data_IF_459450194736
#
_entry.id   IF_459450194736
#
_cell.length_a   1.000
_cell.length_b   1.000
_cell.length_c   1.000
_cell.angle_alpha   90.00
_cell.angle_beta   90.00
_cell.angle_gamma   90.00
#
_symmetry.space_group_name_H-M   'P 1'
#
loop_
_entity.id
_entity.type
_entity.pdbx_description
1 polymer ?
#
# COMPACT_ATOMS: atom_id res chain seq x y z
N UNK A 1 11.97 -17.95 3.98
CA UNK A 1 12.73 -16.12 4.85
C UNK A 1 11.74 -15.80 3.54
N UNK A 2 11.22 -14.41 3.66
CA UNK A 2 10.99 -13.77 2.41
C UNK A 2 12.07 -12.41 2.30
N UNK A 3 11.58 -11.40 1.47
CA UNK A 3 12.40 -10.39 1.08
C UNK A 3 11.39 -9.50 0.92
N UNK A 4 11.80 -8.07 1.44
CA UNK A 4 10.61 -6.83 1.55
C UNK A 4 11.91 -5.82 0.66
N UNK A 5 11.35 -5.33 -0.35
CA UNK A 5 12.43 -4.21 -0.63
C UNK A 5 11.36 -2.62 -0.62
N UNK A 6 12.63 -1.78 -0.43
CA UNK A 6 11.63 -0.36 0.21
C UNK A 6 11.69 -0.24 2.17
N UNK A 7 12.73 0.10 3.13
CA UNK A 7 12.38 0.23 4.20
C UNK A 7 11.75 1.39 4.33
N UNK A 8 10.55 1.94 3.53
CA UNK A 8 9.72 3.19 3.76
C UNK A 8 8.50 2.43 4.65
N UNK A 9 7.19 2.93 4.88
CA UNK A 9 6.70 3.13 5.42
C UNK A 9 5.80 1.61 5.18
N UNK A 10 5.49 1.08 4.41
CA UNK A 10 4.63 -0.05 4.00
C UNK A 10 5.99 -0.81 3.91
N UNK A 11 6.82 -1.00 3.49
CA UNK A 11 8.11 -1.69 3.70
C UNK A 11 8.22 -2.18 5.03
N UNK A 12 8.12 -1.48 6.19
CA UNK A 12 9.09 -1.57 7.75
C UNK A 12 7.57 -2.06 8.34
N UNK A 13 6.26 -1.84 7.60
CA UNK A 13 4.49 -2.19 8.21
C UNK A 13 4.64 -3.80 7.84
N UNK A 14 5.01 -3.91 6.71
CA UNK A 14 4.48 -5.69 6.03
C UNK A 14 6.02 -6.39 6.98
N UNK A 15 7.08 -6.22 6.85
CA UNK A 15 7.82 -6.78 7.51
C UNK A 15 7.90 -6.48 9.12
N UNK A 16 7.31 -5.65 9.53
CA UNK A 16 6.55 -5.95 11.17
C UNK A 16 5.40 -6.90 11.18
N UNK A 17 4.48 -7.23 10.15
CA UNK A 17 3.67 -8.21 9.90
C UNK A 17 4.23 -9.61 9.78
N UNK A 18 4.86 -9.19 8.90
CA UNK A 18 6.09 -10.97 8.60
C UNK A 18 6.78 -11.23 9.86
N UNK A 19 7.51 -10.63 10.61
CA UNK A 19 8.19 -10.86 11.84
C UNK A 19 7.40 -11.41 12.86
N UNK A 20 6.17 -10.91 13.27
CA UNK A 20 4.77 -10.92 14.06
C UNK A 20 4.22 -12.26 14.25
N UNK A 21 4.40 -12.63 12.94
CA UNK A 21 3.87 -14.35 12.50
C UNK A 21 5.15 -15.07 12.80
N UNK A 22 6.07 -15.04 13.42
CA UNK A 22 7.43 -15.78 12.90
C UNK A 22 7.77 -16.14 11.80
N UNK A 23 7.96 -15.50 11.16
CA UNK A 23 8.55 -15.23 8.98
C UNK A 23 9.57 -14.21 9.28
N UNK A 24 10.86 -15.17 8.81
CA UNK A 24 12.00 -14.31 8.68
C UNK A 24 12.01 -13.34 7.59
N UNK A 25 12.32 -12.07 8.02
CA UNK A 25 12.45 -10.96 7.25
C UNK A 25 13.84 -10.34 6.56
N UNK A 26 14.22 -10.30 5.41
CA UNK A 26 15.12 -9.61 4.82
C UNK A 26 14.70 -8.47 4.23
N UNK A 27 15.03 -6.93 4.81
CA UNK A 27 14.35 -5.85 4.48
C UNK A 27 15.57 -5.23 3.57
N UNK A 28 15.52 -4.65 2.68
CA UNK A 28 16.49 -3.92 1.81
C UNK A 28 15.51 -2.61 1.15
N UNK A 29 17.08 -1.75 1.30
CA UNK A 29 17.04 -0.36 0.98
C UNK A 29 17.97 0.05 0.69
N UNK A 30 18.35 1.42 -0.42
CA UNK A 30 19.71 1.76 -0.64
C UNK A 30 20.13 2.86 0.37
N UNK A 31 19.08 3.49 1.23
CA UNK A 31 19.02 4.47 2.05
C UNK A 31 19.41 3.78 3.48
N UNK A 32 21.00 3.91 3.57
CA UNK A 32 21.02 3.30 5.14
C UNK A 32 20.16 3.92 6.38
N UNK A 33 20.07 4.99 6.33
CA UNK A 33 19.21 6.03 7.20
C UNK A 33 17.95 5.24 7.79
N UNK A 34 17.63 4.89 6.24
CA UNK A 34 16.49 4.65 6.28
C UNK A 34 16.24 2.64 6.90
N UNK A 35 17.09 1.77 6.43
CA UNK A 35 17.87 0.82 6.87
C UNK A 35 17.85 0.85 8.67
N UNK A 36 18.84 1.86 9.18
CA UNK A 36 19.01 2.38 10.42
C UNK A 36 17.40 2.51 11.26
N UNK A 37 16.77 3.59 10.82
CA UNK A 37 15.49 3.23 11.26
C UNK A 37 14.34 2.64 11.44
N UNK A 38 14.73 1.39 10.19
CA UNK A 38 13.74 0.47 10.62
C UNK A 38 13.60 -0.32 11.43
N UNK A 39 14.85 -0.73 12.13
CA UNK A 39 14.54 -1.56 12.79
C UNK A 39 13.93 -0.95 14.01
N UNK A 40 14.04 -0.24 14.18
CA UNK A 40 13.32 0.86 15.53
C UNK A 40 11.92 1.07 15.23
N UNK A 41 11.49 1.31 14.05
CA UNK A 41 10.58 1.50 13.47
C UNK A 41 9.61 -0.05 13.90
N UNK A 42 10.08 -0.89 13.43
CA UNK A 42 9.40 -2.53 13.22
C UNK A 42 9.04 -2.94 14.96
N UNK A 43 10.32 -2.73 15.84
CA UNK A 43 10.05 -3.00 17.18
C UNK A 43 8.65 -2.05 17.90
N UNK A 44 8.70 -0.47 17.42
CA UNK A 44 7.52 0.13 18.07
C UNK A 44 6.30 -0.16 17.20
N UNK A 45 6.27 -0.43 16.35
CA UNK A 45 4.97 -1.05 15.45
C UNK A 45 4.69 -2.39 16.12
N UNK A 46 5.70 -3.48 16.03
CA UNK A 46 5.30 -4.69 16.86
C UNK A 46 4.85 -4.69 18.14
N UNK A 47 5.67 -3.96 18.85
CA UNK A 47 4.90 -3.67 20.01
C UNK A 47 3.26 -3.49 20.40
N UNK A 48 3.08 -2.21 19.84
CA UNK A 48 1.67 -1.04 19.30
C UNK A 48 0.69 -2.25 18.54
N UNK A 49 0.76 -3.43 17.92
CA UNK A 49 0.50 -4.19 17.29
C UNK A 49 0.25 -5.32 18.44
N UNK A 50 0.79 -5.89 19.26
CA UNK A 50 0.50 -6.85 20.23
C UNK A 50 -0.90 -6.59 21.22
N UNK A 51 0.04 -4.32 21.31
CA UNK A 51 -1.06 -4.36 22.71
C UNK A 51 -2.38 -4.10 22.67
N UNK A 52 -2.55 -3.68 21.03
CA UNK A 52 -4.20 -3.95 20.49
C UNK A 52 -4.94 -4.98 20.04
N UNK A 53 -4.07 -6.28 20.47
CA UNK A 53 -4.29 -7.70 19.78
C UNK A 53 -4.42 -7.70 18.33
N UNK A 54 -4.03 -7.09 17.81
CA UNK A 54 -3.50 -7.41 16.06
C UNK A 54 -2.92 -8.01 15.66
N UNK A 55 -1.96 -8.81 16.49
CA UNK A 55 -0.46 -9.69 16.52
C UNK A 55 -0.58 -10.63 17.66
N UNK A 56 -0.09 -11.73 17.51
CA UNK A 56 -0.23 -13.03 18.06
C UNK A 56 0.60 -12.41 19.55
N UNK A 57 0.43 -12.47 20.78
CA UNK A 57 1.07 -11.66 21.99
C UNK A 57 2.51 -12.67 22.33
N UNK A 58 2.01 -13.78 22.17
CA UNK A 58 2.83 -14.77 22.49
C UNK A 58 3.63 -16.30 21.04
N UNK A 59 5.10 -16.31 20.96
CA UNK A 59 4.96 -17.16 19.97
C UNK A 59 6.56 -16.46 19.16
N UNK A 60 6.80 -17.34 17.85
CA UNK A 60 8.36 -16.87 18.07
C UNK A 60 7.84 -15.57 17.07
N UNK A 61 9.39 -14.77 17.18
CA UNK A 61 9.09 -13.73 16.61
C UNK A 61 10.32 -14.07 15.11
N UNK A 62 10.27 -13.85 14.11
CA UNK A 62 10.88 -13.69 13.07
C UNK A 62 12.04 -12.77 13.08
N UNK A 63 13.34 -13.15 12.22
CA UNK A 63 14.38 -12.75 12.15
C UNK A 63 14.13 -11.36 11.38
N UNK A 64 14.63 -9.99 11.46
CA UNK A 64 14.71 -9.30 11.05
C UNK A 64 16.55 -9.02 10.52
N UNK A 65 16.86 -9.31 9.17
CA UNK A 65 17.74 -9.29 8.16
C UNK A 65 17.73 -7.70 7.81
N UNK A 66 18.63 -6.73 7.78
CA UNK A 66 18.78 -5.72 6.96
C UNK A 66 19.79 -5.35 6.41
N UNK A 67 19.52 -5.13 4.77
CA UNK A 67 20.87 -4.90 3.97
C UNK A 67 20.57 -4.07 2.64
N UNK A 68 21.72 -3.23 1.82
CA UNK A 68 21.89 -2.74 1.32
C UNK A 68 22.31 -3.30 -0.17
N UNK A 69 22.54 -4.26 -0.17
CA UNK A 69 22.44 -5.53 -1.18
C UNK A 69 21.46 -6.23 -1.53
N UNK A 70 20.86 -6.25 -2.93
CA UNK A 70 20.19 -6.68 -3.26
C UNK A 70 20.16 -8.40 -3.63
N UNK A 71 21.91 -8.74 -3.37
CA UNK A 71 21.99 -10.17 -3.79
C UNK A 71 21.30 -11.21 -2.37
N UNK A 72 21.31 -10.55 -1.20
CA UNK A 72 20.98 -10.99 0.00
C UNK A 72 19.42 -12.11 -0.08
N UNK A 73 18.88 -11.06 -1.37
CA UNK A 73 17.67 -11.94 -1.81
C UNK A 73 17.57 -13.00 -2.41
N UNK A 74 18.89 -13.76 -2.65
CA UNK A 74 18.53 -14.74 -3.67
C UNK A 74 18.14 -16.15 -3.11
N UNK A 75 18.08 -16.34 -1.73
CA UNK A 75 17.60 -17.51 -0.98
C UNK A 75 15.80 -17.09 -0.31
N UNK A 76 14.96 -16.18 -0.89
CA UNK A 76 13.93 -15.84 -0.89
C UNK A 76 12.99 -16.78 -1.51
N UNK A 77 11.71 -17.26 -0.50
CA UNK A 77 10.95 -18.00 -0.74
C UNK A 77 9.92 -16.61 -2.18
N UNK A 78 9.69 -15.36 -1.64
CA UNK A 78 9.22 -14.53 -1.99
C UNK A 78 9.81 -13.57 -1.87
N UNK A 79 9.40 -12.50 -2.64
CA UNK A 79 10.03 -10.60 -2.60
C UNK A 79 8.68 -10.35 -2.51
N UNK A 80 8.20 -9.30 -1.79
CA UNK A 80 7.32 -8.18 -1.72
C UNK A 80 8.16 -6.52 -2.05
N UNK A 81 7.88 -6.14 -3.36
CA UNK A 81 8.75 -5.05 -3.58
C UNK A 81 7.12 -4.12 -3.20
N UNK A 82 7.90 -2.74 -2.50
CA UNK A 82 7.40 -1.74 -1.20
C UNK A 82 8.25 -0.64 -1.27
N UNK A 83 8.63 -0.23 -2.48
CA UNK A 83 9.44 1.01 -3.18
C UNK A 83 9.05 2.09 -3.51
N UNK A 84 9.30 2.92 -3.60
CA UNK A 84 8.38 4.76 -3.97
C UNK A 84 7.41 4.00 -5.38
N UNK A 85 6.30 4.88 -5.34
CA UNK A 85 5.15 4.13 -6.03
C UNK A 85 5.66 5.65 -7.67
N UNK A 86 6.80 4.94 -8.22
CA UNK A 86 7.06 5.77 -9.77
C UNK A 86 7.79 4.13 -10.93
N UNK A 87 6.67 4.30 -11.68
CA UNK A 87 6.39 3.00 -12.88
C UNK A 87 8.06 2.13 -13.11
N UNK A 88 8.96 3.66 -13.60
CA UNK A 88 10.07 2.72 -14.18
C UNK A 88 11.10 1.99 -12.66
N UNK A 89 11.24 3.12 -11.72
CA UNK A 89 11.44 2.51 -10.35
C UNK A 89 11.54 0.94 -9.95
N UNK A 90 10.28 0.90 -9.83
CA UNK A 90 9.76 -0.46 -9.60
C UNK A 90 9.58 -1.31 -10.75
N UNK A 91 9.77 -1.40 -11.81
CA UNK A 91 9.98 -2.17 -13.24
C UNK A 91 11.63 -2.84 -13.00
N UNK A 92 12.31 -1.85 -13.09
CA UNK A 92 13.55 -1.75 -12.63
C UNK A 92 13.80 -2.80 -11.66
N UNK A 93 13.57 -2.43 -10.33
CA UNK A 93 13.70 -3.29 -9.08
C UNK A 93 13.24 -4.69 -9.40
N UNK A 94 12.17 -4.56 -9.84
CA UNK A 94 11.94 -6.13 -10.31
C UNK A 94 12.58 -7.29 -10.92
N UNK A 95 12.59 -6.22 -11.98
CA UNK A 95 13.75 -6.92 -13.02
C UNK A 95 14.83 -7.47 -12.79
N UNK A 96 15.78 -6.48 -11.46
CA UNK A 96 16.98 -6.53 -11.38
C UNK A 96 16.69 -7.97 -10.25
N UNK A 97 15.64 -7.98 -9.64
CA UNK A 97 15.05 -9.47 -8.16
C UNK A 97 14.87 -10.47 -9.35
N UNK A 98 14.31 -10.76 -10.34
CA UNK A 98 14.04 -11.75 -11.15
C UNK A 98 14.69 -12.66 -11.81
N UNK A 99 16.08 -11.71 -11.54
CA UNK A 99 17.46 -12.18 -12.18
C UNK A 99 18.47 -12.87 -11.06
N UNK A 100 18.19 -12.51 -9.72
CA UNK A 100 18.87 -13.07 -8.77
C UNK A 100 18.22 -13.99 -7.95
N UNK A 101 16.64 -14.32 -7.94
CA UNK A 101 15.74 -15.07 -7.32
C UNK A 101 16.12 -16.47 -7.93
N UNK A 102 15.42 -17.34 -7.32
CA UNK A 102 15.26 -18.82 -8.40
C UNK A 102 13.96 -18.96 -8.90
N UNK A 103 14.41 -19.49 -9.96
CA UNK A 103 12.56 -19.65 -11.02
C UNK A 103 11.61 -20.23 -10.12
N UNK A 104 10.54 -19.52 -10.16
CA UNK A 104 9.09 -19.86 -9.22
C UNK A 104 9.49 -19.13 -8.05
N UNK A 105 10.72 -18.35 -7.73
CA UNK A 105 10.07 -17.59 -6.66
C UNK A 105 9.26 -16.48 -6.74
N UNK A 106 7.98 -16.22 -6.06
CA UNK A 106 6.98 -15.13 -5.83
C UNK A 106 7.59 -13.87 -5.79
N UNK A 107 7.28 -13.17 -6.59
CA UNK A 107 7.14 -11.85 -6.73
C UNK A 107 5.74 -11.13 -6.49
N UNK A 108 6.00 -10.46 -5.99
CA UNK A 108 4.76 -9.43 -5.28
C UNK A 108 4.95 -8.06 -5.27
N UNK A 109 4.35 -7.27 -6.35
CA UNK A 109 4.20 -5.49 -6.22
C UNK A 109 3.13 -5.13 -4.83
N UNK A 110 3.56 -4.70 -3.93
CA UNK A 110 2.85 -3.56 -3.32
C UNK A 110 2.35 -2.45 -4.12
N UNK A 111 1.85 -1.96 -5.45
CA UNK A 111 1.55 -0.92 -5.74
C UNK A 111 0.58 -0.37 -5.39
N UNK A 112 -0.04 0.70 -5.76
CA UNK A 112 -1.20 1.05 -5.52
C UNK A 112 -2.84 1.13 -7.01
N UNK A 113 -1.54 1.57 -7.81
CA UNK A 113 -2.14 2.06 -9.25
C UNK A 113 -1.41 1.55 -10.56
N UNK A 114 -0.24 1.46 -10.55
CA UNK A 114 0.31 0.87 -11.48
C UNK A 114 -0.41 -0.60 -11.74
N UNK A 115 -0.62 -1.49 -12.98
CA UNK A 115 -1.30 -2.50 -13.58
C UNK A 115 0.31 -2.85 -13.19
N UNK A 116 -0.39 -4.79 -13.05
CA UNK A 116 0.59 -5.91 -12.50
C UNK A 116 1.42 -5.92 -13.69
N UNK A 117 0.92 -5.95 -14.83
CA UNK A 117 1.42 -6.75 -15.67
C UNK A 117 2.28 -5.85 -16.77
N UNK A 118 1.89 -4.30 -16.68
CA UNK A 118 3.08 -3.41 -16.75
C UNK A 118 4.43 -3.75 -16.24
N UNK A 119 4.41 -3.96 -14.66
CA UNK A 119 5.51 -4.18 -13.89
C UNK A 119 5.99 -5.90 -14.49
N UNK A 120 5.36 -6.25 -14.48
CA UNK A 120 5.56 -7.85 -15.33
C UNK A 120 6.36 -8.12 -16.47
N UNK A 121 6.05 -7.33 -17.27
CA UNK A 121 6.52 -7.05 -18.55
C UNK A 121 8.07 -6.90 -18.53
N UNK A 122 8.73 -5.88 -17.38
CA UNK A 122 10.09 -6.07 -17.29
C UNK A 122 11.06 -7.23 -16.88
N UNK A 123 10.12 -8.08 -16.29
CA UNK A 123 10.97 -9.06 -15.35
C UNK A 123 11.02 -10.36 -16.85
N UNK A 124 11.72 -11.32 -16.76
CA UNK A 124 12.72 -12.48 -17.59
C UNK A 124 10.93 -13.36 -17.08
N UNK A 125 10.36 -13.38 -15.78
CA UNK A 125 9.41 -14.58 -15.82
C UNK A 125 8.22 -13.86 -15.04
N UNK A 126 7.73 -13.43 -15.83
CA UNK A 126 6.41 -12.69 -15.40
C UNK A 126 5.11 -13.73 -14.62
N UNK A 127 5.27 -14.41 -15.42
CA UNK A 127 4.53 -15.80 -14.67
C UNK A 127 4.60 -15.84 -13.05
N UNK A 128 5.50 -15.13 -12.70
CA UNK A 128 5.82 -15.25 -11.27
C UNK A 128 5.59 -13.79 -10.28
N UNK A 129 5.15 -13.17 -11.21
CA UNK A 129 4.41 -12.13 -10.75
C UNK A 129 3.04 -11.65 -10.28
N UNK A 130 2.37 -10.94 -9.13
CA UNK A 130 1.34 -10.94 -9.01
C UNK A 130 1.56 -9.73 -7.92
N UNK A 131 0.14 -9.03 -7.90
CA UNK A 131 -0.05 -8.29 -6.81
C UNK A 131 -0.38 -8.06 -5.62
N UNK A 132 -0.01 -7.64 -4.31
CA UNK A 132 -0.75 -8.18 -3.61
C UNK A 132 -0.65 -6.29 -2.84
N UNK A 133 -1.76 -5.45 -3.10
CA UNK A 133 -2.17 -4.60 -2.34
C UNK A 133 -2.55 -3.97 -0.95
N UNK A 134 -1.59 -3.97 0.49
CA UNK A 134 -1.85 -4.33 1.22
C UNK A 134 -2.26 -3.01 1.99
N UNK A 135 -3.26 -2.53 2.76
CA UNK A 135 -3.75 -1.18 3.21
C UNK A 135 -2.53 -1.41 4.46
N UNK A 136 -3.03 -0.03 4.61
CA UNK A 136 -1.88 0.75 5.60
C UNK A 136 -2.46 0.97 7.30
N UNK A 137 -2.12 0.87 8.18
CA UNK A 137 -1.37 -0.60 8.38
C UNK A 137 -1.29 -1.84 8.21
N UNK A 138 -0.60 -2.53 7.71
CA UNK A 138 -1.28 -4.17 7.33
C UNK A 138 -1.16 -5.34 8.22
N UNK A 139 -0.94 -4.98 9.21
CA UNK A 139 -0.82 -5.77 10.50
C UNK A 139 -2.36 -5.25 11.44
N UNK A 140 -3.15 -3.96 11.18
CA UNK A 140 -4.02 -4.05 11.37
C UNK A 140 -5.09 -4.17 10.97
N UNK A 141 -5.02 -3.87 9.36
CA UNK A 141 -5.94 -4.10 8.41
C UNK A 141 -5.60 -5.30 7.70
N UNK A 142 -6.62 -6.82 8.15
CA UNK A 142 -6.64 -8.28 7.90
C UNK A 142 -6.50 -8.41 6.02
N UNK A 143 -7.43 -7.54 5.23
CA UNK A 143 -7.89 -7.69 4.25
C UNK A 143 -6.78 -7.19 3.23
N UNK A 144 -6.55 -8.09 2.64
CA UNK A 144 -5.71 -7.78 1.02
C UNK A 144 -6.18 -7.94 -0.44
N UNK A 145 -5.68 -6.73 -0.78
CA UNK A 145 -5.99 -6.85 -2.53
C UNK A 145 -5.43 -7.70 -3.46
N UNK A 146 -6.03 -8.31 -3.40
CA UNK A 146 -4.71 -9.37 -4.70
C UNK A 146 -5.03 -9.42 -5.97
N UNK A 147 -3.89 -8.79 -6.96
CA UNK A 147 -4.05 -8.78 -7.89
C UNK A 147 -3.44 -9.93 -8.82
N UNK A 148 -4.16 -10.21 -9.54
CA UNK A 148 -3.73 -11.37 -10.81
C UNK A 148 -3.85 -10.42 -12.36
N UNK A 149 -2.50 -10.72 -12.62
CA UNK A 149 -2.09 -10.17 -13.88
C UNK A 149 -2.62 -10.66 -14.94
N UNK A 150 -2.71 -10.82 -16.00
CA UNK A 150 -3.08 -11.65 -17.33
C UNK A 150 -1.88 -12.94 -17.56
N UNK A 151 -0.51 -12.48 -16.85
CA UNK A 151 0.62 -13.82 -17.12
C UNK A 151 0.84 -14.24 -16.08
N UNK A 152 -0.05 -13.75 -14.52
CA UNK A 152 0.20 -14.62 -13.13
C UNK A 152 -0.33 -15.93 -13.60
N UNK A 153 0.86 -16.89 -13.10
CA UNK A 153 -0.01 -18.37 -13.20
C UNK A 153 -0.41 -18.83 -12.11
N UNK A 154 -0.67 -19.79 -11.97
CA UNK A 154 -1.68 -20.35 -10.76
C UNK A 154 -0.12 -21.17 -9.82
N UNK A 155 0.79 -21.76 -9.91
CA UNK A 155 1.43 -21.56 -8.87
C UNK A 155 2.26 -20.31 -8.39
N UNK A 156 1.94 -19.38 -8.99
CA UNK A 156 1.94 -18.07 -7.95
C UNK A 156 0.96 -17.66 -7.18
N UNK A 157 -0.25 -17.66 -7.87
CA UNK A 157 -1.81 -17.63 -6.84
C UNK A 157 -1.68 -18.83 -5.50
N UNK A 158 -1.44 -19.83 -6.20
CA UNK A 158 -1.12 -20.64 -4.88
C UNK A 158 0.08 -19.52 -3.90
N UNK A 159 1.13 -19.90 -4.46
CA UNK A 159 2.08 -19.27 -3.50
C UNK A 159 1.81 -17.80 -2.58
N UNK A 160 0.94 -17.29 -2.92
CA UNK A 160 0.16 -15.67 -2.90
C UNK A 160 -0.41 -16.30 -1.27
N UNK A 161 -1.55 -17.19 -1.90
CA UNK A 161 -2.99 -18.14 -0.47
C UNK A 161 -1.39 -18.31 0.48
N UNK A 162 -0.95 -19.20 0.30
CA UNK A 162 0.20 -19.93 1.09
C UNK A 162 1.25 -18.47 2.20
N UNK A 163 1.33 -18.03 1.43
CA UNK A 163 2.17 -16.67 2.18
C UNK A 163 0.96 -15.87 2.87
N UNK A 164 0.26 -15.21 2.25
CA UNK A 164 -0.76 -14.19 2.93
C UNK A 164 -1.52 -15.27 4.12
N UNK A 165 -1.89 -16.80 4.14
CA UNK A 165 -2.61 -17.49 5.20
C UNK A 165 -1.15 -17.77 6.55
N UNK A 166 0.07 -17.64 6.09
CA UNK A 166 1.23 -17.72 6.87
C UNK A 166 1.26 -16.44 7.86
N UNK A 167 0.93 -15.31 7.06
CA UNK A 167 0.66 -13.92 7.83
C UNK A 167 -0.39 -13.79 8.05
N UNK A 168 -1.83 -14.56 8.66
CA UNK A 168 -2.88 -13.91 8.82
C UNK A 168 -3.93 -13.36 8.50
N UNK A 169 -3.42 -13.33 7.18
CA UNK A 169 -4.35 -12.30 6.38
C UNK A 169 -5.03 -12.88 5.29
N UNK A 170 -6.42 -12.14 5.42
CA UNK A 170 -7.45 -12.51 4.59
C UNK A 170 -7.69 -11.74 3.22
N UNK A 171 -7.84 -12.50 2.15
CA UNK A 171 -7.64 -11.66 0.58
C UNK A 171 -9.34 -11.68 -0.30
N UNK A 172 -8.82 -11.12 -0.85
CA UNK A 172 -9.98 -11.06 -2.82
C UNK A 172 -8.92 -10.99 -3.72
N UNK A 173 -8.80 -11.75 -4.52
CA UNK A 173 -8.56 -11.73 -5.71
C UNK A 173 -9.14 -11.31 -6.91
N UNK A 174 -8.86 -10.29 -7.60
CA UNK A 174 -9.18 -9.15 -8.16
C UNK A 174 -8.15 -9.21 -9.89
N UNK A 175 -8.53 -8.91 -11.09
CA UNK A 175 -8.40 -8.63 -12.00
C UNK A 175 -7.30 -7.52 -11.98
N UNK A 176 -6.52 -7.50 -13.54
CA UNK A 176 -5.48 -6.19 -12.85
C UNK A 176 -6.22 -5.42 -13.72
N UNK A 177 -5.67 -4.21 -13.66
CA UNK A 177 -6.32 -2.58 -14.08
C UNK A 177 -6.06 -1.61 -13.30
N UNK A 178 -5.81 0.07 -13.73
CA UNK A 178 -5.04 1.22 -13.01
C UNK A 178 -6.34 1.42 -11.59
N UNK A 179 -5.36 0.98 -10.89
CA UNK A 179 -6.00 1.75 -9.34
C UNK A 179 -6.77 0.28 -8.82
N UNK A 180 -6.64 -0.82 -9.65
CA UNK A 180 -7.45 -2.12 -9.15
C UNK A 180 -8.92 -1.52 -8.45
N UNK A 181 -9.46 -2.24 -7.24
CA UNK A 181 -11.10 -2.52 -6.98
C UNK A 181 -10.96 -0.82 -6.14
N UNK A 182 -10.06 -1.56 -5.08
CA UNK A 182 -9.85 -0.40 -3.53
C UNK A 182 -9.71 1.26 -4.00
N UNK A 183 -8.74 1.34 -4.81
CA UNK A 183 -8.68 2.64 -4.97
C UNK A 183 -9.32 3.62 -6.54
N UNK A 184 -9.76 2.51 -7.07
CA UNK A 184 -10.47 3.07 -8.60
C UNK A 184 -11.75 3.61 -7.68
N UNK A 185 -12.34 3.18 -6.38
CA UNK A 185 -13.60 3.02 -6.31
C UNK A 185 -13.17 4.70 -4.96
N UNK A 186 -12.43 4.26 -4.31
CA UNK A 186 -12.32 5.08 -2.91
C UNK A 186 -12.01 6.64 -3.96
N UNK A 187 -10.99 6.52 -4.68
CA UNK A 187 -10.40 8.18 -5.17
C UNK A 187 -11.79 8.68 -5.75
N UNK A 188 -12.48 8.22 -6.99
CA UNK A 188 -13.57 8.59 -7.58
C UNK A 188 -15.10 8.82 -6.24
N UNK A 189 -15.01 8.30 -5.31
CA UNK A 189 -16.02 8.64 -4.12
C UNK A 189 -15.80 9.88 -3.44
N UNK A 190 -14.28 9.82 -3.08
CA UNK A 190 -14.04 11.16 -2.81
C UNK A 190 -13.47 12.44 -3.21
N UNK A 191 -13.43 12.58 -4.77
CA UNK A 191 -13.41 13.19 -5.84
C UNK A 191 -15.02 13.89 -5.80
N UNK A 192 -15.62 13.06 -5.80
CA UNK A 192 -17.26 13.21 -6.02
C UNK A 192 -17.81 14.27 -4.24
N UNK A 193 -17.36 13.43 -3.48
CA UNK A 193 -17.82 14.30 -2.03
C UNK A 193 -17.30 15.85 -2.08
N UNK A 194 -15.86 15.51 -2.26
CA UNK A 194 -15.25 16.81 -2.35
C UNK A 194 -15.90 17.92 -3.57
N UNK A 195 -16.31 17.56 -4.26
CA UNK A 195 -17.07 18.32 -5.34
C UNK A 195 -18.37 18.87 -5.49
N UNK A 196 -19.37 18.28 -3.98
CA UNK A 196 -20.67 18.54 -3.88
C UNK A 196 -20.07 19.60 -2.82
N UNK A 197 -19.23 19.54 -2.00
CA UNK A 197 -18.79 20.17 -0.97
C UNK A 197 -18.44 22.03 -1.43
N UNK A 198 -17.76 21.51 -2.51
CA UNK A 198 -17.26 22.51 -3.29
C UNK A 198 -18.08 23.47 -3.76
N UNK A 199 -19.63 22.70 -4.31
CA UNK A 199 -20.86 23.46 -4.96
C UNK A 199 -21.12 23.92 -3.85
N UNK A 200 -21.09 23.64 -2.32
CA UNK A 200 -21.83 24.46 -1.40
C UNK A 200 -23.03 24.08 -1.19
N UNK A 201 -23.80 22.37 -1.50
CA UNK A 201 -24.61 21.46 -1.23
C UNK A 201 -24.35 20.91 -0.17
N UNK A 202 -23.62 20.54 0.68
CA UNK A 202 -23.05 20.10 1.88
C UNK A 202 -22.02 20.10 2.58
N UNK A 203 -21.80 20.41 3.58
CA UNK A 203 -20.17 20.77 4.29
C UNK A 203 -19.67 19.37 4.28
N UNK A 204 -18.42 19.51 4.70
CA UNK A 204 -17.91 18.32 4.81
C UNK A 204 -18.19 17.46 5.82
N UNK A 205 -19.00 17.54 7.17
CA UNK A 205 -19.41 16.98 8.23
C UNK A 205 -20.51 16.50 7.71
N UNK A 206 -21.42 17.00 6.83
CA UNK A 206 -22.86 16.26 6.72
C UNK A 206 -22.69 15.38 5.87
N UNK A 207 -21.22 15.20 4.62
CA UNK A 207 -20.69 14.27 3.80
C UNK A 207 -21.05 13.51 4.58
N UNK A 208 -19.97 13.32 5.75
CA UNK A 208 -19.17 11.99 6.47
C UNK A 208 -20.23 11.86 6.82
N UNK A 209 -21.02 12.23 7.64
CA UNK A 209 -22.12 11.83 8.86
C UNK A 209 -23.04 11.13 7.61
N UNK A 210 -23.42 11.44 7.09
CA UNK A 210 -24.20 10.61 5.69
C UNK A 210 -23.94 9.45 5.39
N UNK A 211 -22.48 9.30 5.22
CA UNK A 211 -21.84 7.86 5.11
C UNK A 211 -21.67 7.05 5.68
N UNK A 212 -21.63 8.01 6.95
CA UNK A 212 -21.54 6.69 8.49
C UNK A 212 -22.81 6.62 8.82
N UNK A 213 -23.91 7.04 8.54
CA UNK A 213 -25.03 6.87 9.59
C UNK A 213 -25.82 6.57 8.33
N UNK A 214 -26.27 6.64 7.13
CA UNK A 214 -26.99 5.73 6.20
C UNK A 214 -26.44 4.36 5.57
N UNK A 215 -25.07 4.55 5.28
CA UNK A 215 -24.31 3.42 4.99
C UNK A 215 -23.65 2.63 5.45
N UNK A 216 -23.54 2.96 6.84
CA UNK A 216 -22.40 2.25 8.18
C UNK A 216 -21.21 2.39 7.70
N UNK A 217 -20.31 2.76 7.02
CA UNK A 217 -19.37 3.21 6.94
C UNK A 217 -18.72 3.63 8.49
N UNK A 218 -17.48 3.13 8.79
CA UNK A 218 -16.38 3.78 9.86
C UNK A 218 -15.83 5.25 9.77
N UNK A 219 -15.78 5.37 8.91
CA UNK A 219 -15.32 7.23 8.34
C UNK A 219 -15.81 7.43 7.04
N UNK A 220 -16.40 8.99 6.96
CA UNK A 220 -16.95 9.29 5.85
C UNK A 220 -15.71 9.63 5.09
N UNK A 221 -15.94 9.86 3.66
CA UNK A 221 -14.98 9.89 2.46
C UNK A 221 -14.20 10.84 2.75
N UNK A 222 -14.18 11.99 3.28
CA UNK A 222 -13.81 13.33 3.19
C UNK A 222 -12.71 13.32 4.68
N UNK A 223 -13.34 12.41 5.43
CA UNK A 223 -12.17 12.63 7.01
C UNK A 223 -10.88 11.08 6.49
N UNK A 224 -11.41 10.42 5.25
CA UNK A 224 -10.22 9.40 4.77
C UNK A 224 -9.86 9.62 4.33
N UNK A 225 -9.44 10.73 3.14
CA UNK A 225 -8.81 11.80 2.70
C UNK A 225 -8.11 12.40 3.62
N UNK A 226 -8.47 12.91 4.16
CA UNK A 226 -7.40 13.56 5.48
C UNK A 226 -6.07 12.89 5.75
N UNK A 227 -7.11 11.08 6.04
CA UNK A 227 -6.23 10.17 6.63
C UNK A 227 -5.06 9.90 5.37
N UNK A 228 -5.44 9.76 4.05
CA UNK A 228 -4.33 9.11 3.44
C UNK A 228 -3.59 10.47 2.90
N UNK A 229 -3.82 11.61 3.15
CA UNK A 229 -3.38 12.83 2.59
C UNK A 229 -4.00 13.25 1.25
N UNK A 230 -4.39 14.84 1.47
CA UNK A 230 -4.91 15.64 -0.45
C UNK A 230 -4.17 14.95 -1.22
N UNK A 231 -2.79 15.40 -0.94
CA UNK A 231 -1.70 15.30 -1.92
C UNK A 231 -1.81 13.87 -2.64
N UNK A 232 -1.88 12.88 -1.87
CA UNK A 232 -1.92 11.46 -2.57
C UNK A 232 -3.27 11.28 -3.22
N UNK A 233 -3.92 11.91 -2.81
CA UNK A 233 -5.66 11.61 -3.24
C UNK A 233 -5.25 12.31 -4.89
N UNK A 234 -4.70 14.03 -5.02
CA UNK A 234 -5.02 14.53 -6.18
C UNK A 234 -3.85 13.63 -6.76
N UNK A 235 -3.14 13.20 -6.25
CA UNK A 235 -2.12 12.42 -7.20
C UNK A 235 -2.64 11.00 -7.95
N UNK A 236 -3.23 10.30 -7.16
CA UNK A 236 -3.60 8.90 -7.22
C UNK A 236 -5.23 9.13 -8.51
N UNK A 237 -5.93 10.24 -8.20
CA UNK A 237 -6.72 10.87 -9.12
C UNK A 237 -6.07 11.06 -10.46
N UNK A 238 -5.22 11.66 -10.31
CA UNK A 238 -4.22 12.36 -11.62
C UNK A 238 -3.62 10.73 -12.61
N UNK A 239 -3.28 10.02 -11.90
CA UNK A 239 -2.79 8.88 -12.29
C UNK A 239 -4.18 7.97 -13.06
N UNK A 240 -5.47 8.08 -12.32
CA UNK A 240 -6.40 7.48 -13.13
C UNK A 240 -7.00 7.95 -13.75
N UNK A 241 -7.08 9.04 -14.02
CA UNK A 241 -7.79 9.65 -15.34
C UNK A 241 -6.56 9.41 -16.29
N UNK A 242 -5.33 9.78 -15.85
CA UNK A 242 -4.43 9.73 -17.48
C UNK A 242 -4.65 8.34 -17.84
N UNK A 243 -4.75 7.03 -17.16
CA UNK A 243 -4.43 6.07 -17.63
C UNK A 243 -5.85 5.46 -18.12
N UNK A 244 -7.33 6.03 -17.61
CA UNK A 244 -8.35 5.45 -18.09
C UNK A 244 -8.85 6.57 -18.58
N UNK A 245 -8.78 7.75 -18.83
CA UNK A 245 -9.45 8.81 -19.76
C UNK A 245 -10.52 9.44 -19.36
N UNK A 246 -11.22 8.65 -18.46
CA UNK A 246 -12.39 8.54 -17.73
C UNK A 246 -12.54 10.59 -16.90
N UNK A 247 -13.10 11.76 -17.47
CA UNK A 247 -13.63 12.34 -16.76
C UNK A 247 -13.53 12.71 -15.05
N UNK A 248 -14.13 11.89 -14.60
CA UNK A 248 -14.43 11.39 -13.03
C UNK A 248 -13.36 11.64 -11.96
N UNK A 249 -12.56 11.15 -12.97
CA UNK A 249 -10.90 11.24 -11.76
C UNK A 249 -10.13 12.32 -12.09
N UNK A 250 -10.90 13.32 -12.84
CA UNK A 250 -10.26 14.50 -13.06
C UNK A 250 -10.23 15.00 -11.64
N UNK A 251 -9.36 15.36 -11.21
CA UNK A 251 -9.27 16.34 -9.41
C UNK A 251 -10.16 17.21 -9.37
N UNK A 252 -11.21 17.29 -8.82
CA UNK A 252 -12.03 18.78 -8.41
C UNK A 252 -11.37 20.01 -8.42
N UNK A 253 -11.79 21.13 -8.49
CA UNK A 253 -11.16 22.43 -8.20
C UNK A 253 -10.77 22.76 -6.57
N UNK A 254 -12.09 22.23 -5.68
CA UNK A 254 -11.74 22.15 -4.10
C UNK A 254 -10.52 21.54 -3.67
N UNK A 255 -10.44 20.09 -4.06
CA UNK A 255 -8.97 19.11 -3.35
C UNK A 255 -7.93 20.07 -4.30
N UNK A 256 -7.45 20.74 -5.54
CA UNK A 256 -6.32 21.20 -6.20
C UNK A 256 -5.95 22.58 -5.37
N UNK A 257 -7.58 23.35 -4.76
CA UNK A 257 -7.39 24.41 -3.88
C UNK A 257 -6.59 24.29 -2.84
N UNK A 258 -6.79 23.16 -2.17
CA UNK A 258 -6.48 22.82 -0.49
C UNK A 258 -5.62 22.01 -0.77
N UNK A 259 -4.69 21.54 -1.80
CA UNK A 259 -3.48 20.90 -2.33
C UNK A 259 -2.36 21.97 -2.63
N UNK A 260 -2.95 23.32 -2.99
CA UNK A 260 -2.23 24.16 -3.26
C UNK A 260 -2.03 25.33 -1.97
N UNK A 261 -2.59 25.10 -1.01
CA UNK A 261 -2.65 25.87 0.36
C UNK A 261 -1.89 24.84 1.39
N UNK A 262 -1.13 23.71 1.20
CA UNK A 262 -0.60 23.17 1.83
C UNK A 262 -1.37 22.53 2.80
N UNK A 263 -2.93 22.72 2.60
CA UNK A 263 -3.52 21.56 3.52
C UNK A 263 -3.45 20.11 3.18
N UNK A 264 -2.44 19.24 3.25
CA UNK A 264 -2.79 18.05 3.00
C UNK A 264 -3.62 17.26 4.01
N UNK A 265 -4.11 17.12 5.37
CA UNK A 265 -4.99 16.83 5.91
C UNK A 265 -3.99 16.68 7.33
N UNK A 266 -4.02 15.10 8.14
CA UNK A 266 -3.55 14.79 9.03
C UNK A 266 -2.12 15.45 9.28
N UNK A 267 -1.13 14.83 8.22
CA UNK A 267 -0.07 15.12 7.99
C UNK A 267 0.62 16.56 8.10
N UNK A 268 -0.49 17.56 8.05
CA UNK A 268 -0.26 19.14 8.25
C UNK A 268 -1.31 19.73 8.99
N UNK A 269 -1.94 19.40 9.56
CA UNK A 269 -2.44 19.56 10.97
C UNK A 269 -4.16 19.81 10.09
N UNK A 270 -4.05 20.27 9.22
CA UNK A 270 -5.11 20.67 8.47
C UNK A 270 -5.55 20.23 6.58
N UNK A 271 -6.87 19.75 6.92
CA UNK A 271 -7.58 19.16 5.24
C UNK A 271 -8.99 20.08 5.32
N UNK A 272 -9.70 18.94 5.02
CA UNK A 272 -11.00 19.18 5.13
C UNK A 272 -11.69 19.38 6.23
N UNK A 273 -11.06 19.05 7.90
CA UNK A 273 -10.71 18.97 8.93
C UNK A 273 -9.68 19.53 9.72
N UNK A 274 -9.90 20.80 10.80
CA UNK A 274 -8.77 21.00 11.64
C UNK A 274 -8.34 19.94 12.32
N UNK A 275 -7.00 19.09 12.37
CA UNK A 275 -6.55 18.06 12.93
C UNK A 275 -5.92 18.64 14.60
N UNK A 276 -5.70 20.18 14.67
CA UNK A 276 -5.37 20.87 15.58
C UNK A 276 -3.36 20.42 15.35
N UNK A 277 -2.73 21.12 15.72
CA UNK A 277 -0.96 21.48 14.77
C UNK A 277 -0.46 20.01 14.90
N UNK A 278 -0.39 18.99 14.04
CA UNK A 278 0.87 17.93 14.27
C UNK A 278 1.80 18.39 14.86
N UNK A 279 1.43 17.75 16.91
CA UNK A 279 3.36 18.16 17.18
C UNK A 279 4.04 16.55 16.68
N UNK A 280 5.19 17.60 16.27
CA UNK A 280 5.90 16.61 15.58
C UNK A 280 6.84 15.44 16.55
#
# INVERSE_FOLDING_TARGET
MIAVLGAGVMGTAIATLAIGHGVPVTLVDTDADKLAAAEQSVRRQLRGARLVGAMPRSGPVGELTRTGDLDDVAGASAVIEAVTELPDLKAKVLAAVSSIVAPGTLLLTNTSAIPVDELASAVDRPEDVAGAHFMNPPYLIRMVEVIRGPRTSEAAMAAVRDLLGALDRDHVTVGDGPGFVINRVLQRTINEAARIVGEGIATPEDVDALFQGCLGHRTGPLATADLIGLDNVVDSLRVLHERTGDAGYAPCDLLLAKVHEGRFGRKTGQGFYDHGGAQS
#
